data_IF_135621809557
#
_entry.id   IF_135621809557
#
_cell.length_a   1.000
_cell.length_b   1.000
_cell.length_c   1.000
_cell.angle_alpha   90.00
_cell.angle_beta   90.00
_cell.angle_gamma   90.00
#
_symmetry.space_group_name_H-M   'P 1'
#
loop_
_entity.id
_entity.type
_entity.pdbx_description
1 polymer ?
#
# COMPACT_ATOMS: atom_id res chain seq x y z
N UNK A 1 7.01 -11.74 -22.67
CA UNK A 1 7.84 -11.26 -21.07
C UNK A 1 6.74 -10.15 -20.31
N UNK A 2 6.11 -10.16 -19.40
CA UNK A 2 5.39 -9.46 -18.43
C UNK A 2 6.03 -9.06 -17.33
N UNK A 3 7.12 -9.09 -16.98
CA UNK A 3 7.77 -8.83 -15.54
C UNK A 3 8.84 -8.11 -15.92
N UNK A 4 9.15 -6.94 -14.57
CA UNK A 4 9.99 -6.15 -15.39
C UNK A 4 10.10 -5.55 -13.88
N UNK A 5 11.49 -4.61 -13.88
CA UNK A 5 12.29 -4.39 -12.83
C UNK A 5 12.28 -2.70 -12.98
N UNK A 6 11.39 -2.33 -12.16
CA UNK A 6 11.72 -0.66 -11.77
C UNK A 6 11.90 0.24 -10.72
N UNK A 7 12.42 -0.56 -9.22
CA UNK A 7 12.35 -0.35 -8.03
C UNK A 7 13.92 0.25 -8.23
N UNK A 8 14.21 0.83 -7.36
CA UNK A 8 16.15 1.38 -7.20
C UNK A 8 15.89 0.15 -6.12
N UNK A 9 17.34 -0.73 -6.48
CA UNK A 9 17.97 -1.77 -5.75
C UNK A 9 18.62 -1.05 -4.36
N UNK A 10 17.79 -1.45 -2.87
CA UNK A 10 19.05 -1.21 -1.83
C UNK A 10 19.79 -2.03 -1.58
N UNK A 11 20.63 -1.58 -0.86
CA UNK A 11 22.09 -2.12 -0.02
C UNK A 11 21.63 -1.98 1.37
N UNK A 12 21.60 -3.50 1.91
CA UNK A 12 21.34 -3.24 3.55
C UNK A 12 22.52 -4.50 3.91
N UNK A 13 23.99 -3.77 4.68
CA UNK A 13 24.70 -4.77 5.04
C UNK A 13 24.94 -5.34 3.69
N UNK A 14 25.73 -7.00 3.81
CA UNK A 14 25.60 -7.80 2.71
C UNK A 14 25.01 -8.09 1.48
N UNK A 15 23.83 -7.60 1.63
CA UNK A 15 22.44 -7.88 0.55
C UNK A 15 22.47 -6.83 0.11
N UNK A 16 22.08 -6.82 -1.80
CA UNK A 16 21.28 -5.88 -2.34
C UNK A 16 19.98 -6.43 -2.71
N UNK A 17 18.96 -5.77 -2.18
CA UNK A 17 17.77 -6.38 -2.32
C UNK A 17 16.90 -5.31 -3.38
N UNK A 18 15.94 -6.35 -4.33
CA UNK A 18 15.40 -5.85 -5.48
C UNK A 18 14.25 -6.19 -4.87
N UNK A 19 13.15 -5.90 -6.41
CA UNK A 19 11.65 -6.30 -5.94
C UNK A 19 11.31 -6.98 -7.94
N UNK A 20 10.10 -6.47 -7.92
CA UNK A 20 9.38 -6.98 -8.83
C UNK A 20 8.34 -6.02 -9.61
N UNK A 21 8.09 -5.62 -10.62
CA UNK A 21 7.12 -5.33 -11.26
C UNK A 21 5.76 -6.07 -12.56
N UNK A 22 4.41 -5.97 -12.39
CA UNK A 22 3.86 -6.82 -13.72
C UNK A 22 2.52 -6.83 -12.52
N UNK A 23 1.99 -6.18 -12.08
CA UNK A 23 0.59 -6.44 -11.45
C UNK A 23 -0.27 -6.70 -12.66
N UNK A 24 -0.02 -5.94 -13.32
CA UNK A 24 -0.98 -5.16 -14.78
C UNK A 24 -0.87 -6.44 -15.60
N UNK A 25 0.05 -7.33 -15.30
CA UNK A 25 0.09 -8.59 -16.25
C UNK A 25 -0.04 -9.73 -15.60
N UNK A 26 -0.69 -10.10 -14.29
CA UNK A 26 -1.11 -11.05 -13.56
C UNK A 26 0.55 -12.13 -13.37
N UNK A 27 1.51 -10.93 -12.82
CA UNK A 27 2.97 -11.57 -12.36
C UNK A 27 2.66 -11.62 -10.92
N UNK A 28 2.57 -12.99 -10.79
CA UNK A 28 3.47 -13.63 -9.30
C UNK A 28 4.54 -12.82 -8.86
N UNK A 29 4.57 -11.90 -8.46
CA UNK A 29 5.79 -10.97 -7.94
C UNK A 29 6.39 -11.37 -6.13
N UNK A 30 7.76 -11.45 -6.29
CA UNK A 30 8.52 -11.53 -5.21
C UNK A 30 9.36 -10.49 -4.77
N UNK A 31 10.06 -10.40 -3.55
CA UNK A 31 11.33 -9.64 -2.95
C UNK A 31 12.39 -11.07 -3.17
N UNK A 32 13.68 -10.15 -3.56
CA UNK A 32 14.86 -10.95 -3.59
C UNK A 32 16.01 -10.62 -2.61
N UNK A 33 17.00 -11.15 -2.19
CA UNK A 33 18.27 -10.94 -1.60
C UNK A 33 19.14 -11.51 -1.99
N UNK A 34 19.93 -10.82 -2.83
CA UNK A 34 21.71 -11.20 -3.19
C UNK A 34 22.70 -10.56 -2.53
N UNK A 35 23.67 -11.55 -2.69
CA UNK A 35 24.82 -11.25 -1.84
C UNK A 35 25.74 -10.24 -2.85
N UNK A 36 25.99 -9.67 -1.91
CA UNK A 36 26.64 -8.69 -2.25
C UNK A 36 27.62 -8.39 -2.72
N UNK A 37 28.64 -9.51 -2.19
CA UNK A 37 29.86 -10.08 -2.63
C UNK A 37 30.34 -10.64 -4.18
N UNK A 38 29.21 -11.61 -4.11
CA UNK A 38 29.12 -12.27 -5.81
C UNK A 38 27.66 -12.44 -6.60
N UNK A 39 26.91 -11.92 -6.15
CA UNK A 39 25.48 -11.84 -6.68
C UNK A 39 24.48 -13.04 -6.68
N UNK A 40 25.63 -13.82 -5.93
CA UNK A 40 24.65 -15.31 -6.01
C UNK A 40 22.90 -15.14 -5.03
N UNK A 41 22.01 -15.61 -4.88
CA UNK A 41 20.56 -15.39 -4.35
C UNK A 41 20.68 -16.21 -2.79
N UNK A 42 20.67 -14.84 -2.12
CA UNK A 42 20.49 -15.14 -0.57
C UNK A 42 19.40 -16.13 -0.26
N UNK A 43 17.95 -14.90 -0.60
CA UNK A 43 16.55 -15.87 -0.40
C UNK A 43 15.69 -14.81 -1.23
N UNK A 44 14.57 -15.83 -1.60
CA UNK A 44 13.50 -15.28 -1.83
C UNK A 44 12.06 -15.05 -1.38
N UNK A 45 11.49 -14.37 -1.05
CA UNK A 45 9.79 -14.92 -0.61
C UNK A 45 8.86 -13.77 -1.66
N UNK A 46 7.91 -14.48 -1.86
CA UNK A 46 6.53 -14.35 -3.04
C UNK A 46 5.92 -13.57 -2.07
N UNK A 47 5.36 -12.44 -2.96
CA UNK A 47 3.81 -11.75 -2.19
C UNK A 47 2.55 -12.52 -1.79
N UNK A 48 2.33 -13.92 -2.43
CA UNK A 48 1.44 -14.82 -2.63
C UNK A 48 1.89 -16.42 -2.14
N UNK A 49 0.90 -17.07 -2.11
CA UNK A 49 1.02 -18.63 -2.01
C UNK A 49 1.51 -19.09 -0.82
N UNK A 50 1.82 -20.76 -1.06
CA UNK A 50 2.08 -21.29 0.30
C UNK A 50 3.25 -20.85 1.31
N UNK A 51 2.91 -20.63 2.90
CA UNK A 51 3.59 -20.03 3.35
C UNK A 51 5.25 -20.17 3.26
N UNK A 52 5.73 -21.42 2.90
CA UNK A 52 7.04 -21.55 2.43
C UNK A 52 7.97 -21.12 1.43
N UNK A 53 6.73 -20.72 0.39
CA UNK A 53 7.23 -19.69 -0.94
C UNK A 53 7.41 -18.33 -0.44
N UNK A 54 6.42 -18.11 1.04
CA UNK A 54 6.48 -16.45 1.17
C UNK A 54 7.67 -16.37 2.62
N UNK A 55 8.20 -17.15 2.79
CA UNK A 55 8.96 -17.13 3.80
C UNK A 55 8.60 -16.57 5.10
N UNK A 56 7.47 -17.13 5.81
CA UNK A 56 6.41 -17.49 6.69
C UNK A 56 6.63 -18.40 7.48
N UNK A 57 6.67 -18.36 8.92
CA UNK A 57 7.10 -19.05 9.90
C UNK A 57 6.18 -18.83 11.08
N UNK A 58 6.07 -19.59 11.64
CA UNK A 58 4.97 -19.63 12.96
C UNK A 58 4.95 -18.86 14.45
N UNK A 59 5.96 -17.75 14.14
CA UNK A 59 6.16 -17.03 15.09
C UNK A 59 5.52 -15.21 14.16
N UNK A 60 5.34 -16.02 13.12
CA UNK A 60 4.79 -14.73 12.00
C UNK A 60 3.29 -14.31 12.83
N UNK A 61 3.28 -12.41 12.69
CA UNK A 61 2.17 -11.72 13.25
C UNK A 61 1.53 -11.94 14.93
N UNK A 62 2.51 -13.00 15.97
CA UNK A 62 2.74 -12.82 16.86
C UNK A 62 2.24 -11.95 18.19
N UNK A 63 2.25 -11.26 18.10
CA UNK A 63 2.00 -9.82 18.80
C UNK A 63 0.25 -9.20 18.13
N UNK A 64 0.34 -9.72 17.04
CA UNK A 64 -1.21 -9.40 16.20
C UNK A 64 -1.63 -10.46 15.64
N UNK A 65 -1.70 -11.45 16.57
CA UNK A 65 -2.75 -13.16 15.82
C UNK A 65 -3.56 -13.14 14.64
N UNK A 66 -4.30 -11.81 15.18
CA UNK A 66 -5.70 -11.20 14.26
C UNK A 66 -5.48 -10.67 13.12
N UNK A 67 -4.30 -10.52 12.54
CA UNK A 67 -3.76 -10.12 11.28
C UNK A 67 -3.94 -11.30 10.05
N UNK A 68 -3.56 -12.99 10.75
CA UNK A 68 -3.42 -13.76 10.05
C UNK A 68 -5.12 -14.06 9.83
N UNK A 69 -5.88 -13.69 10.08
CA UNK A 69 -7.21 -13.95 9.45
C UNK A 69 -7.87 -14.73 8.15
N UNK A 70 -8.43 -15.72 7.99
CA UNK A 70 -8.94 -16.27 7.17
C UNK A 70 -9.31 -15.53 5.91
N UNK A 71 -10.37 -15.02 6.62
CA UNK A 71 -11.48 -13.49 6.22
C UNK A 71 -11.23 -12.17 7.00
N UNK A 72 -11.51 -11.11 6.76
CA UNK A 72 -12.01 -9.90 7.39
C UNK A 72 -13.24 -9.77 6.68
N UNK A 73 -14.42 -10.12 6.20
CA UNK A 73 -15.30 -10.03 5.64
C UNK A 73 -16.64 -10.86 5.20
N UNK A 74 -17.62 -10.42 6.23
CA UNK A 74 -18.71 -11.60 5.79
C UNK A 74 -19.55 -11.51 4.36
N UNK A 75 -19.03 -12.41 3.96
CA UNK A 75 -19.89 -12.77 2.16
C UNK A 75 -21.31 -12.74 2.30
N UNK A 76 -22.31 -11.32 2.21
CA UNK A 76 -23.19 -11.27 2.70
C UNK A 76 -23.66 -10.91 1.21
N UNK A 77 -23.83 -11.22 -0.02
CA UNK A 77 -24.23 -11.20 -1.26
C UNK A 77 -23.95 -12.30 -2.30
N UNK A 78 -23.08 -13.03 -1.58
CA UNK A 78 -22.44 -14.30 -2.90
C UNK A 78 -21.30 -13.68 -3.56
N UNK A 79 -20.53 -13.25 -3.04
CA UNK A 79 -19.18 -12.10 -3.94
C UNK A 79 -19.65 -10.86 -4.20
N UNK A 80 -18.93 -10.25 -5.16
CA UNK A 80 -19.06 -8.76 -5.01
C UNK A 80 -20.18 -7.94 -6.02
N UNK A 81 -21.54 -7.76 -5.36
CA UNK A 81 -22.35 -6.83 -6.36
C UNK A 81 -23.08 -5.74 -6.03
N UNK A 82 -23.46 -4.62 -6.32
CA UNK A 82 -24.85 -3.74 -6.39
C UNK A 82 -24.46 -3.99 -4.92
N UNK A 83 -24.29 -2.89 -3.72
CA UNK A 83 -24.61 -2.76 -2.60
C UNK A 83 -23.33 -3.53 -1.65
N UNK A 84 -22.40 -3.94 -2.36
CA UNK A 84 -21.00 -4.03 -1.67
C UNK A 84 -21.36 -6.09 -1.02
N UNK A 85 -20.13 -6.37 -0.99
CA UNK A 85 -20.47 -7.23 -0.03
C UNK A 85 -19.15 -7.58 0.84
N UNK A 86 -19.23 -6.62 1.95
CA UNK A 86 -18.11 -6.33 2.91
C UNK A 86 -18.91 -5.92 3.96
N UNK A 87 -19.24 -6.34 4.58
CA UNK A 87 -19.55 -6.33 6.28
C UNK A 87 -18.19 -6.41 6.85
N UNK A 88 -17.38 -5.55 7.60
CA UNK A 88 -16.36 -6.42 8.57
C UNK A 88 -16.93 -7.55 9.84
N UNK A 89 -16.31 -8.12 9.70
CA UNK A 89 -15.88 -8.84 10.64
C UNK A 89 -16.10 -8.40 12.54
N UNK A 90 -16.20 -8.62 13.62
CA UNK A 90 -16.08 -8.30 14.37
C UNK A 90 -14.87 -9.19 14.94
N UNK A 91 -13.92 -8.62 15.69
CA UNK A 91 -12.64 -9.64 16.13
C UNK A 91 -12.92 -11.15 16.63
N UNK A 92 -14.29 -11.01 17.30
CA UNK A 92 -15.00 -12.49 17.65
C UNK A 92 -14.92 -13.23 16.98
N UNK A 93 -15.45 -12.82 15.39
CA UNK A 93 -15.59 -13.67 14.61
C UNK A 93 -14.96 -14.01 13.58
N UNK A 94 -13.97 -13.45 13.64
CA UNK A 94 -12.22 -13.86 12.86
C UNK A 94 -11.76 -15.24 13.20
N UNK A 95 -11.42 -15.74 12.25
CA UNK A 95 -10.90 -17.08 12.55
C UNK A 95 -9.21 -17.17 12.41
N UNK A 96 -8.70 -16.72 13.27
CA UNK A 96 -7.10 -16.59 13.34
C UNK A 96 -6.37 -17.55 14.62
N UNK A 97 -5.51 -17.46 14.45
CA UNK A 97 -4.55 -17.22 13.82
C UNK A 97 -3.56 -18.93 12.60
N UNK A 98 -4.15 -18.20 11.54
CA UNK A 98 -4.41 -19.38 10.68
C UNK A 98 -3.30 -18.78 9.15
N UNK A 99 -2.39 -20.66 8.99
CA UNK A 99 -1.59 -20.85 8.04
C UNK A 99 -1.75 -20.84 6.65
N UNK A 100 -0.98 -20.52 5.34
CA UNK A 100 -1.45 -20.83 4.16
C UNK A 100 -2.13 -19.89 4.04
N UNK A 101 -2.34 -18.60 4.40
CA UNK A 101 -3.41 -17.56 3.91
C UNK A 101 -2.97 -16.66 2.29
N UNK A 102 -1.55 -16.97 1.77
CA UNK A 102 -1.79 -16.39 0.83
C UNK A 102 -1.95 -17.81 0.03
N UNK A 103 -2.40 -18.84 -0.15
CA UNK A 103 -3.17 -19.62 -0.78
C UNK A 103 -5.12 -19.46 -0.26
N UNK A 104 -4.82 -19.55 0.78
CA UNK A 104 -6.57 -19.65 1.25
C UNK A 104 -7.25 -18.44 1.12
N UNK A 105 -6.60 -17.29 1.04
CA UNK A 105 -7.53 -16.39 0.52
C UNK A 105 -8.04 -16.36 -0.63
N UNK A 106 -7.57 -16.88 -1.41
CA UNK A 106 -7.87 -17.35 -2.92
C UNK A 106 -9.32 -18.16 -3.14
N UNK A 107 -9.90 -17.62 -2.85
CA UNK A 107 -11.57 -17.97 -3.26
C UNK A 107 -12.16 -18.83 -4.55
N UNK A 108 -12.85 -19.70 -4.11
CA UNK A 108 -13.45 -20.18 -6.06
C UNK A 108 -14.58 -19.30 -5.53
N UNK A 109 -15.42 -19.84 -7.37
CA UNK A 109 -14.51 -19.98 -8.50
C UNK A 109 -13.46 -18.28 -8.88
N UNK A 110 -12.39 -18.83 -9.08
CA UNK A 110 -11.34 -17.65 -9.88
C UNK A 110 -11.52 -18.16 -10.88
N UNK A 111 -11.05 -16.86 -11.95
CA UNK A 111 -10.98 -17.01 -13.72
C UNK A 111 -9.52 -18.21 -13.93
N UNK A 112 -9.09 -18.40 -13.00
CA UNK A 112 -7.32 -19.06 -13.26
C UNK A 112 -7.95 -20.04 -11.75
N UNK A 113 -7.41 -21.24 -12.19
CA UNK A 113 -7.59 -22.47 -11.77
C UNK A 113 -6.94 -22.39 -10.05
N UNK A 114 -5.79 -21.73 -9.99
CA UNK A 114 -5.02 -21.40 -8.71
C UNK A 114 -4.44 -19.42 -9.35
N UNK A 115 -5.61 -18.88 -8.26
CA UNK A 115 -5.41 -17.49 -9.00
C UNK A 115 -4.25 -16.85 -8.34
N UNK A 116 -4.08 -17.26 -6.87
CA UNK A 116 -2.66 -16.48 -6.60
C UNK A 116 -1.35 -16.53 -7.17
N UNK A 117 -1.39 -17.66 -7.82
CA UNK A 117 -0.09 -17.95 -8.82
C UNK A 117 -0.05 -16.70 -10.25
N UNK A 118 -1.25 -15.99 -10.39
CA UNK A 118 -1.07 -14.74 -11.15
C UNK A 118 -1.88 -13.78 -10.09
N UNK A 119 -1.35 -13.55 -8.71
CA UNK A 119 -2.12 -12.64 -7.94
C UNK A 119 -1.85 -10.96 -7.81
N UNK A 120 -0.22 -10.94 -8.11
CA UNK A 120 0.41 -9.71 -8.49
C UNK A 120 1.10 -10.09 -7.09
N UNK A 121 1.04 -8.75 -6.38
CA UNK A 121 1.66 -8.46 -5.37
C UNK A 121 3.22 -7.99 -5.18
N UNK A 122 3.10 -6.88 -6.42
CA UNK A 122 4.36 -6.33 -7.06
C UNK A 122 5.18 -5.52 -5.82
N UNK A 123 6.51 -5.36 -6.13
CA UNK A 123 7.41 -4.56 -4.81
C UNK A 123 7.93 -3.58 -4.89
N UNK A 124 7.40 -2.84 -6.11
CA UNK A 124 8.19 -2.03 -7.33
C UNK A 124 8.25 -0.31 -6.21
N UNK A 125 8.16 -0.32 -5.24
CA UNK A 125 8.37 0.79 -4.17
C UNK A 125 9.92 1.05 -3.63
N UNK A 126 9.72 1.46 -2.31
CA UNK A 126 10.65 1.80 -1.51
C UNK A 126 10.82 0.78 -0.39
N UNK A 127 12.26 0.66 0.18
CA UNK A 127 12.51 -0.32 1.16
C UNK A 127 13.34 0.80 2.25
N UNK A 128 12.97 0.16 3.39
CA UNK A 128 13.47 0.55 4.84
C UNK A 128 14.41 0.00 5.43
N UNK A 129 15.10 0.12 6.04
CA UNK A 129 15.87 -1.10 7.09
C UNK A 129 15.98 -0.48 8.77
N UNK A 130 15.63 -1.61 9.63
CA UNK A 130 16.40 -1.25 10.74
C UNK A 130 17.30 -1.76 11.55
N UNK A 131 18.91 -1.71 11.56
CA UNK A 131 19.69 -2.22 11.55
C UNK A 131 19.68 -2.93 12.78
N UNK A 132 19.48 -2.58 14.18
CA UNK A 132 19.38 -2.44 15.63
C UNK A 132 18.17 -4.08 15.67
N UNK A 133 17.04 -4.05 14.67
CA UNK A 133 15.86 -5.27 14.76
C UNK A 133 16.95 -6.01 13.86
N UNK A 134 17.79 -5.92 12.72
CA UNK A 134 18.09 -6.50 11.73
C UNK A 134 16.27 -6.89 10.58
N UNK A 135 15.52 -5.87 10.72
CA UNK A 135 14.21 -5.84 10.04
C UNK A 135 14.28 -4.49 8.63
N UNK A 136 14.14 -5.46 7.60
CA UNK A 136 13.75 -4.60 6.45
C UNK A 136 11.77 -4.07 6.12
N UNK A 137 11.91 -3.46 5.72
CA UNK A 137 10.33 -2.73 5.74
C UNK A 137 10.06 -2.72 4.13
N UNK A 138 9.02 -3.27 3.59
CA UNK A 138 8.52 -2.52 2.40
C UNK A 138 7.11 -2.75 2.40
N UNK A 139 6.27 -2.73 1.54
CA UNK A 139 5.03 -3.34 0.83
C UNK A 139 4.54 -4.07 -0.51
N UNK A 140 4.11 -4.73 -0.42
CA UNK A 140 3.90 -5.32 -1.63
C UNK A 140 2.44 -4.63 -2.21
N UNK A 141 2.05 -4.56 -3.67
CA UNK A 141 1.50 -4.38 -4.80
C UNK A 141 -0.03 -4.74 -5.23
N UNK A 142 -0.73 -4.79 -5.86
CA UNK A 142 -2.14 -4.88 -6.22
C UNK A 142 -2.52 -6.62 -6.53
N UNK A 143 -3.34 -7.43 -6.25
CA UNK A 143 -3.64 -8.36 -6.54
C UNK A 143 -3.66 -8.90 -7.94
N UNK A 144 -3.26 -8.62 -8.65
CA UNK A 144 -2.75 -8.46 -10.30
C UNK A 144 -4.26 -8.20 -10.86
N UNK A 145 -5.14 -8.65 -11.78
CA UNK A 145 -6.42 -8.37 -12.29
C UNK A 145 -7.04 -7.44 -11.56
N UNK A 146 -7.73 -6.37 -12.10
CA UNK A 146 -8.27 -4.73 -11.59
C UNK A 146 -9.63 -4.96 -11.68
N UNK A 147 -10.16 -6.39 -12.09
CA UNK A 147 -11.46 -7.14 -11.86
C UNK A 147 -11.51 -7.78 -10.56
N UNK A 148 -12.38 -7.27 -9.47
CA UNK A 148 -12.13 -7.78 -8.26
C UNK A 148 -13.12 -9.23 -8.31
N UNK A 149 -13.98 -9.20 -9.05
CA UNK A 149 -15.34 -10.38 -9.37
C UNK A 149 -14.36 -12.12 -9.06
N UNK A 150 -13.62 -11.26 -10.21
CA UNK A 150 -12.78 -13.02 -10.99
C UNK A 150 -11.87 -13.11 -9.94
N UNK A 151 -11.46 -12.87 -8.89
CA UNK A 151 -10.44 -13.40 -7.84
C UNK A 151 -11.49 -12.79 -6.34
N UNK A 152 -12.19 -13.82 -5.64
CA UNK A 152 -13.02 -13.52 -4.43
C UNK A 152 -12.14 -14.59 -3.66
N UNK A 153 -12.14 -13.64 -2.51
CA UNK A 153 -11.61 -13.57 -0.70
C UNK A 153 -10.04 -12.10 -0.88
N UNK A 154 -9.75 -12.19 0.39
CA UNK A 154 -8.91 -11.07 1.13
C UNK A 154 -8.10 -10.83 -0.04
N UNK A 155 -7.41 -11.89 -0.96
CA UNK A 155 -6.25 -11.90 -1.72
C UNK A 155 -4.72 -11.44 -1.38
N UNK A 156 -4.85 -12.19 -0.26
CA UNK A 156 -2.93 -12.54 0.79
C UNK A 156 -2.19 -12.56 -0.02
N UNK A 157 -1.07 -12.11 0.14
CA UNK A 157 -0.75 -10.90 0.99
C UNK A 157 -0.76 -9.56 0.03
N UNK A 158 -1.49 -9.58 -1.02
CA UNK A 158 -1.31 -8.32 -1.70
C UNK A 158 -1.74 -7.08 -0.63
N UNK A 159 -1.34 -5.85 -1.16
CA UNK A 159 -1.98 -4.56 -0.64
C UNK A 159 -1.47 -4.27 0.93
N UNK A 160 0.02 -4.87 1.41
CA UNK A 160 0.44 -5.31 2.56
C UNK A 160 1.94 -4.89 3.07
N UNK A 161 2.10 -4.46 4.32
CA UNK A 161 3.15 -4.10 4.38
C UNK A 161 3.78 -5.17 5.46
N UNK A 162 5.14 -5.33 4.88
CA UNK A 162 5.92 -6.79 5.39
C UNK A 162 6.92 -5.85 6.42
N UNK A 163 6.93 -6.54 7.56
CA UNK A 163 8.67 -6.73 8.17
C UNK A 163 9.43 -8.18 7.89
N UNK A 164 10.61 -7.91 7.24
CA UNK A 164 11.31 -9.24 7.47
C UNK A 164 13.03 -9.07 7.91
N UNK A 165 13.01 -10.15 8.40
CA UNK A 165 14.42 -10.56 9.10
C UNK A 165 15.28 -10.51 7.58
N UNK A 166 16.51 -9.40 7.69
CA UNK A 166 17.52 -9.57 6.42
C UNK A 166 17.95 -10.41 6.14
N UNK A 167 18.00 -11.05 6.81
CA UNK A 167 19.49 -12.50 6.29
C UNK A 167 18.73 -14.21 5.77
N UNK A 168 17.61 -13.72 6.63
CA UNK A 168 16.56 -15.10 6.39
C UNK A 168 15.56 -14.70 5.42
N UNK A 169 14.72 -13.38 5.41
CA UNK A 169 14.04 -13.67 4.49
C UNK A 169 12.52 -13.65 5.47
N UNK A 170 12.67 -14.57 6.56
CA UNK A 170 11.70 -14.45 7.15
C UNK A 170 10.79 -13.74 7.42
N UNK A 171 9.43 -13.19 7.46
CA UNK A 171 8.51 -12.13 7.61
C UNK A 171 8.27 -12.38 9.81
N UNK A 172 8.76 -11.55 9.93
CA UNK A 172 8.31 -11.02 11.25
C UNK A 172 6.70 -11.05 11.80
N UNK A 173 6.27 -10.08 10.95
CA UNK A 173 4.93 -9.11 10.77
C UNK A 173 4.89 -8.71 9.26
N UNK A 174 3.38 -8.78 9.34
CA UNK A 174 2.69 -8.14 8.03
C UNK A 174 1.17 -7.45 8.42
N UNK A 175 0.80 -5.71 7.83
CA UNK A 175 -0.61 -5.79 7.53
C UNK A 175 -0.89 -5.63 6.73
N UNK A 176 -2.25 -6.20 6.24
CA UNK A 176 -2.94 -6.02 4.79
C UNK A 176 -3.78 -4.86 4.92
N UNK A 177 -3.34 -3.43 4.39
CA UNK A 177 -4.03 -2.19 4.72
C UNK A 177 -5.49 -2.73 3.61
N UNK A 178 -5.39 -3.21 2.42
CA UNK A 178 -6.76 -3.13 2.02
C UNK A 178 -7.16 -4.37 1.37
N UNK A 179 -7.37 -5.46 2.28
CA UNK A 179 -8.18 -6.57 2.15
C UNK A 179 -9.52 -6.53 0.86
N UNK A 180 -8.88 -7.51 -0.15
CA UNK A 180 -9.28 -7.77 -1.36
C UNK A 180 -10.59 -6.48 -2.11
N UNK A 181 -8.67 -5.85 -2.56
CA UNK A 181 -8.92 -4.63 -3.43
C UNK A 181 -9.32 -4.42 -4.74
N UNK A 182 -10.07 -3.34 -4.88
CA UNK A 182 -11.10 -3.02 -5.93
C UNK A 182 -10.97 -1.91 -6.47
N UNK A 183 -9.66 -1.56 -6.34
CA UNK A 183 -9.74 -0.17 -7.11
C UNK A 183 -8.17 0.15 -7.40
N UNK A 184 -6.94 -1.18 -7.98
CA UNK A 184 -5.55 -0.42 -7.54
C UNK A 184 -5.21 0.36 -6.85
N UNK A 185 -5.34 0.13 -5.76
CA UNK A 185 -4.52 0.63 -4.06
C UNK A 185 -3.04 0.01 -4.42
N UNK A 186 -2.30 -0.04 -4.93
CA UNK A 186 -0.95 -0.75 -4.32
C UNK A 186 -0.08 -0.10 -3.36
N UNK A 187 0.06 -1.53 -2.29
CA UNK A 187 0.37 -1.07 -0.78
C UNK A 187 1.76 -0.88 -1.03
N UNK A 188 2.64 -0.03 -1.24
CA UNK A 188 4.17 -0.22 -2.18
C UNK A 188 4.83 1.08 -1.91
N UNK A 189 3.61 1.99 -1.22
CA UNK A 189 4.59 3.30 -1.18
C UNK A 189 5.38 3.29 0.44
N UNK A 190 6.67 4.29 0.14
CA UNK A 190 7.43 4.09 1.29
C UNK A 190 7.52 4.01 2.85
N UNK A 191 7.95 3.49 3.46
CA UNK A 191 7.61 3.04 4.77
C UNK A 191 8.82 4.02 5.91
N UNK A 192 8.75 4.98 6.48
CA UNK A 192 9.76 6.15 7.07
C UNK A 192 9.71 5.40 8.31
N UNK A 193 11.07 5.06 8.94
CA UNK A 193 11.33 4.52 10.54
C UNK A 193 11.41 5.49 10.90
N UNK A 194 11.40 6.36 12.09
CA UNK A 194 11.35 7.26 13.07
C UNK A 194 11.09 6.79 14.58
N UNK A 195 11.27 7.42 15.75
CA UNK A 195 10.91 7.63 16.74
C UNK A 195 10.60 8.62 17.57
N UNK A 196 9.44 8.69 18.22
CA UNK A 196 8.71 9.55 19.15
C UNK A 196 8.21 9.12 20.56
N UNK A 197 8.47 9.34 21.72
CA UNK A 197 8.19 9.18 22.75
C UNK A 197 8.48 8.11 23.53
N UNK A 198 9.77 7.81 22.63
CA UNK A 198 10.49 6.47 23.44
C UNK A 198 10.10 4.91 22.50
N UNK A 199 9.32 4.71 21.49
CA UNK A 199 8.38 4.26 21.00
C UNK A 199 9.36 4.19 19.56
N UNK A 200 9.54 2.84 19.03
CA UNK A 200 10.11 2.86 17.63
C UNK A 200 8.98 2.76 16.53
N UNK A 201 8.87 3.58 15.71
CA UNK A 201 7.55 3.91 14.89
C UNK A 201 8.21 3.97 13.24
N UNK A 202 6.90 3.07 12.64
CA UNK A 202 7.21 2.83 11.13
C UNK A 202 5.64 3.57 10.21
N UNK A 203 5.81 4.91 9.85
CA UNK A 203 4.71 5.41 9.02
C UNK A 203 5.01 5.28 7.46
N UNK A 204 3.98 5.00 7.04
CA UNK A 204 3.61 4.85 5.56
C UNK A 204 1.96 5.66 5.06
N UNK A 205 2.02 6.29 3.99
CA UNK A 205 0.99 7.13 3.52
C UNK A 205 0.75 6.16 2.04
N UNK A 206 -0.45 5.69 1.99
CA UNK A 206 -0.72 4.35 1.31
C UNK A 206 -1.47 5.14 0.43
N UNK A 207 -1.80 4.44 -1.06
CA UNK A 207 -2.92 4.89 -2.26
C UNK A 207 -4.04 4.82 -1.87
N UNK A 208 -3.59 4.30 -1.22
CA UNK A 208 -6.05 3.99 -0.52
C UNK A 208 -5.99 5.11 0.21
N UNK A 209 -5.46 6.41 0.71
CA UNK A 209 -5.31 7.58 1.04
C UNK A 209 -5.40 7.44 2.60
N UNK A 210 -5.01 6.87 3.16
CA UNK A 210 -4.82 6.76 4.42
C UNK A 210 -3.58 6.65 5.07
N UNK A 211 -3.21 7.37 6.12
CA UNK A 211 -1.90 7.38 6.67
C UNK A 211 -1.72 6.38 7.87
N UNK A 212 -0.96 5.33 7.52
CA UNK A 212 -0.96 4.79 8.87
C UNK A 212 0.31 4.75 9.33
N UNK A 213 0.35 4.42 11.22
CA UNK A 213 1.83 4.52 11.65
C UNK A 213 1.93 3.04 12.48
N UNK A 214 2.73 2.53 12.72
CA UNK A 214 2.91 0.81 13.46
C UNK A 214 4.34 1.16 14.60
N UNK A 215 4.20 -0.04 15.20
CA UNK A 215 5.32 0.24 16.50
C UNK A 215 5.96 -0.57 15.30
N UNK A 216 6.86 -0.28 14.67
CA UNK A 216 7.97 -1.17 13.71
C UNK A 216 8.65 -2.38 14.06
N UNK A 217 8.45 -2.81 15.63
CA UNK A 217 8.78 -3.96 16.22
C UNK A 217 7.97 -5.08 16.33
N UNK A 218 7.21 -4.85 15.89
CA UNK A 218 5.71 -5.82 16.17
C UNK A 218 4.64 -5.41 15.13
N UNK A 219 4.23 -4.71 14.14
CA UNK A 219 3.30 -4.22 13.68
C UNK A 219 2.26 -4.42 14.22
N UNK A 220 2.22 -3.55 15.55
CA UNK A 220 0.96 -2.88 16.21
C UNK A 220 0.20 -1.88 15.45
N UNK A 221 -0.55 -1.44 14.46
CA UNK A 221 -1.19 -0.61 14.40
C UNK A 221 -1.47 0.24 15.55
N UNK A 222 -1.45 1.21 15.59
CA UNK A 222 -1.41 2.96 16.69
C UNK A 222 -2.30 3.90 15.68
N UNK A 223 -2.13 4.35 14.49
CA UNK A 223 -3.01 5.11 13.66
C UNK A 223 -2.63 4.94 12.30
N UNK A 224 -4.15 5.12 12.11
CA UNK A 224 -4.85 4.88 10.54
C UNK A 224 -5.51 5.64 9.59
N UNK A 225 -5.23 6.88 9.91
CA UNK A 225 -6.44 8.15 9.35
C UNK A 225 -6.53 8.72 7.71
N UNK A 226 -7.50 9.28 7.56
CA UNK A 226 -7.57 9.80 6.59
C UNK A 226 -6.28 10.74 5.82
N UNK A 227 -5.63 10.62 4.60
CA UNK A 227 -5.05 11.88 4.65
C UNK A 227 -5.38 13.11 4.34
N UNK A 228 -7.04 12.89 3.66
CA UNK A 228 -7.58 13.85 3.23
C UNK A 228 -9.17 13.40 3.44
N UNK A 229 -9.93 14.45 3.92
CA UNK A 229 -11.47 14.18 3.91
C UNK A 229 -12.14 13.36 2.43
N UNK A 230 -11.40 13.61 1.40
CA UNK A 230 -12.44 13.66 0.13
C UNK A 230 -12.20 11.60 -0.11
N UNK A 231 -11.51 11.14 0.90
CA UNK A 231 -11.37 9.80 0.64
C UNK A 231 -12.77 8.91 1.14
N UNK A 232 -13.53 8.12 0.22
CA UNK A 232 -14.36 8.00 0.58
C UNK A 232 -14.57 6.39 0.27
N UNK A 233 -13.97 5.05 -0.49
CA UNK A 233 -14.10 4.00 -0.64
C UNK A 233 -14.31 3.27 0.93
N UNK A 234 -13.45 3.88 1.58
CA UNK A 234 -13.46 3.27 3.03
C UNK A 234 -13.91 4.61 4.13
N UNK A 235 -15.08 4.55 5.46
CA UNK A 235 -15.24 5.31 6.06
C UNK A 235 -14.17 5.62 7.24
N UNK A 236 -13.28 4.45 7.73
CA UNK A 236 -12.26 4.84 8.75
C UNK A 236 -11.52 3.11 8.62
N UNK A 237 -11.10 2.99 9.21
CA UNK A 237 -10.04 1.66 9.59
C UNK A 237 -10.49 1.62 11.00
N UNK A 238 -11.03 0.34 11.68
CA UNK A 238 -11.44 -0.01 12.81
C UNK A 238 -9.89 -0.53 13.77
N UNK A 239 -9.24 0.18 14.41
CA UNK A 239 -8.18 -0.08 15.46
C UNK A 239 -8.17 -1.40 15.90
N UNK A 240 -9.24 -2.03 16.75
CA UNK A 240 -9.45 -2.64 16.94
C UNK A 240 -9.41 -4.24 16.57
N UNK A 241 -9.96 -4.18 15.40
CA UNK A 241 -9.51 -5.47 14.28
C UNK A 241 -8.77 -5.02 13.00
N UNK A 242 -7.92 -3.94 13.09
CA UNK A 242 -7.61 -3.48 11.35
C UNK A 242 -8.10 -3.67 10.14
N UNK A 243 -8.93 -3.87 9.95
CA UNK A 243 -10.45 -3.93 9.10
C UNK A 243 -10.49 -2.24 8.14
N UNK A 244 -10.79 -2.45 7.46
CA UNK A 244 -11.12 -0.96 6.55
C UNK A 244 -12.45 -1.34 6.69
N UNK A 245 -13.43 -0.14 7.32
CA UNK A 245 -15.15 0.09 6.63
C UNK A 245 -15.77 0.40 5.93
N UNK A 246 -15.30 0.01 4.78
CA UNK A 246 -16.00 0.48 2.84
C UNK A 246 -17.23 0.40 2.94
N UNK A 247 -17.07 1.62 2.33
CA UNK A 247 -18.81 1.85 2.02
C UNK A 247 -18.98 1.81 0.64
N UNK A 248 -20.06 1.04 0.85
CA UNK A 248 -20.49 -0.09 -0.41
C UNK A 248 -20.86 0.46 -1.74
N UNK A 249 -21.37 1.99 -1.68
CA UNK A 249 -21.20 3.25 -2.51
C UNK A 249 -20.15 3.28 -3.60
N UNK A 250 -18.82 2.95 -3.14
CA UNK A 250 -17.90 2.97 -3.95
C UNK A 250 -17.09 1.98 -4.30
N UNK A 251 -17.56 0.80 -3.96
CA UNK A 251 -17.50 -0.63 -4.32
C UNK A 251 -17.27 -0.52 -5.77
N UNK A 252 -16.53 -1.50 -6.70
CA UNK A 252 -16.61 -2.08 -8.00
C UNK A 252 -16.74 -3.35 -8.30
N UNK A 253 -17.58 -3.49 -8.99
CA UNK A 253 -17.99 -4.94 -9.37
C UNK A 253 -18.55 -5.07 -11.09
N UNK A 254 -18.38 -5.81 -11.62
CA UNK A 254 -18.64 -5.91 -13.05
C UNK A 254 -19.77 -5.78 -13.74
N UNK A 255 -20.12 -5.03 -14.49
CA UNK A 255 -21.48 -4.91 -15.08
C UNK A 255 -21.83 -3.63 -14.27
N UNK A 256 -21.41 -2.57 -13.57
CA UNK A 256 -21.77 -1.24 -12.85
C UNK A 256 -20.34 -0.69 -12.77
N UNK A 257 -20.83 0.90 -13.15
CA UNK A 257 -19.99 1.83 -13.38
C UNK A 257 -19.58 2.51 -11.90
N UNK A 258 -19.27 2.40 -10.98
CA UNK A 258 -18.83 3.30 -9.88
C UNK A 258 -18.21 4.39 -10.54
N UNK A 259 -19.39 5.38 -9.98
CA UNK A 259 -18.91 6.91 -10.15
C UNK A 259 -18.43 7.51 -8.70
N UNK A 260 -17.68 8.32 -9.30
CA UNK A 260 -16.95 9.58 -8.13
C UNK A 260 -16.22 8.69 -6.63
N UNK A 261 -15.08 8.01 -7.53
CA UNK A 261 -14.83 6.98 -6.30
C UNK A 261 -13.00 7.66 -5.72
N UNK A 262 -12.91 7.66 -4.43
CA UNK A 262 -11.88 8.96 -4.20
C UNK A 262 -10.76 8.02 -3.45
N UNK A 263 -9.70 7.97 -3.20
CA UNK A 263 -9.11 8.34 -4.57
C UNK A 263 -9.23 7.63 -5.96
N UNK A 264 -8.60 7.90 -6.92
CA UNK A 264 -8.69 7.27 -8.15
C UNK A 264 -7.63 5.92 -7.84
N UNK A 265 -7.55 5.44 -9.15
CA UNK A 265 -6.03 3.83 -8.99
C UNK A 265 -4.95 4.10 -8.39
N UNK A 266 -4.77 5.59 -9.27
CA UNK A 266 -3.30 6.65 -8.78
C UNK A 266 -2.86 7.40 -7.22
N UNK A 267 -4.03 6.64 -6.24
CA UNK A 267 -4.56 6.86 -5.01
C UNK A 267 -4.08 8.12 -5.21
N UNK A 268 -4.00 8.74 -3.21
CA UNK A 268 -3.99 9.97 -2.67
C UNK A 268 -2.16 9.87 -2.60
N UNK A 269 -1.32 9.22 -3.22
CA UNK A 269 -0.18 9.45 -2.93
C UNK A 269 0.06 8.00 -3.86
N UNK A 270 1.18 8.16 -4.81
CA UNK A 270 1.95 7.09 -5.39
C UNK A 270 3.35 6.72 -5.14
N UNK A 271 4.26 6.65 -6.13
CA UNK A 271 5.64 6.73 -5.73
C UNK A 271 6.22 7.96 -5.17
N UNK A 272 6.14 8.60 -4.89
CA UNK A 272 6.73 9.62 -4.60
C UNK A 272 6.64 10.08 -2.99
N UNK A 273 8.35 9.90 -2.53
CA UNK A 273 8.84 9.56 -0.83
C UNK A 273 8.27 11.11 -0.17
N UNK A 274 7.85 10.89 0.72
CA UNK A 274 7.53 11.54 1.57
C UNK A 274 9.27 11.74 2.45
N UNK A 275 9.06 13.53 3.03
CA UNK A 275 10.30 13.58 4.17
C UNK A 275 9.81 14.10 5.64
N UNK A 276 10.96 13.60 6.18
CA UNK A 276 10.43 13.23 7.61
C UNK A 276 11.50 14.35 8.32
N UNK A 277 10.73 15.10 9.41
CA UNK A 277 11.67 16.15 10.19
C UNK A 277 11.55 15.59 11.03
N UNK A 278 13.11 14.94 11.73
CA UNK A 278 13.23 14.65 13.45
C UNK A 278 12.90 16.12 14.52
N UNK A 279 13.19 16.81 14.36
CA UNK A 279 12.97 18.38 14.73
C UNK A 279 12.04 18.82 15.03
N UNK A 280 10.99 18.52 13.92
CA UNK A 280 9.80 19.02 13.89
C UNK A 280 8.48 17.99 14.71
N UNK A 281 8.71 17.00 14.47
CA UNK A 281 8.25 15.19 14.27
C UNK A 281 7.01 15.26 13.50
N UNK A 282 7.35 15.85 12.46
CA UNK A 282 6.56 16.56 11.04
C UNK A 282 6.81 15.52 10.09
N UNK A 283 6.01 15.06 9.16
CA UNK A 283 6.48 14.34 7.65
C UNK A 283 6.13 15.31 6.62
N UNK A 284 6.44 15.66 5.39
CA UNK A 284 6.17 16.29 4.53
C UNK A 284 5.58 15.41 3.43
N UNK A 285 4.59 15.62 3.10
CA UNK A 285 3.79 14.54 1.77
C UNK A 285 3.26 15.48 0.65
N UNK A 286 4.38 14.79 -0.57
CA UNK A 286 3.21 15.55 -1.47
C UNK A 286 2.64 14.52 -2.18
N UNK A 287 1.03 14.73 -2.65
CA UNK A 287 -0.38 14.24 -3.19
C UNK A 287 -0.66 14.60 -3.96
N UNK A 288 -1.53 13.30 -4.20
CA UNK A 288 -2.49 13.55 -5.49
C UNK A 288 -3.82 13.74 -4.86
N UNK A 289 -4.90 14.36 -5.66
CA UNK A 289 -5.93 15.02 -5.36
C UNK A 289 -6.56 14.54 -6.11
N UNK A 290 -7.14 13.17 -6.76
CA UNK A 290 -7.57 12.68 -7.91
C UNK A 290 -9.06 11.81 -7.91
N UNK A 291 -9.90 11.65 -8.60
CA UNK A 291 -11.05 10.20 -8.58
C UNK A 291 -11.46 10.15 -9.42
N UNK A 292 -12.13 9.05 -9.32
CA UNK A 292 -12.33 8.01 -10.72
C UNK A 292 -13.64 7.57 -10.78
N UNK A 293 -14.05 7.38 -12.04
CA UNK A 293 -15.19 6.18 -12.29
C UNK A 293 -14.64 5.38 -12.96
N UNK A 294 -14.73 3.78 -12.68
CA UNK A 294 -14.52 2.75 -13.04
C UNK A 294 -15.38 1.98 -13.22
N UNK A 295 -15.24 1.05 -13.74
CA UNK A 295 -16.15 -0.25 -14.48
C UNK A 295 -15.27 -1.34 -14.80
N UNK A 296 -15.34 -2.50 -13.64
CA UNK A 296 -14.76 -3.42 -13.79
C UNK A 296 -15.26 -4.11 -14.96
N UNK A 297 -14.17 -4.65 -15.62
CA UNK A 297 -14.84 -5.84 -17.15
C UNK A 297 -13.72 -7.00 -17.30
N UNK A 298 -14.55 -7.76 -18.17
CA UNK A 298 -13.51 -9.40 -18.39
C UNK A 298 -12.70 -9.12 -19.41
N UNK A 299 -11.46 -9.66 -18.53
CA UNK A 299 -10.27 -9.90 -19.36
C UNK A 299 -9.80 -11.10 -19.19
N UNK A 300 -8.99 -11.61 -20.26
CA UNK A 300 -8.23 -13.30 -20.23
C UNK A 300 -6.62 -12.88 -19.65
N UNK A 301 -6.31 -14.03 -18.69
CA UNK A 301 -5.10 -14.33 -18.71
C UNK A 301 -4.20 -14.62 -20.08
N UNK A 302 -2.93 -13.74 -20.35
CA UNK A 302 -1.99 -14.56 -21.56
C UNK A 302 -1.08 -14.22 -21.16
N UNK A 303 -0.65 -14.95 -21.29
CA UNK A 303 1.27 -14.89 -20.30
C UNK A 303 2.00 -13.84 -21.26
N UNK A 304 2.56 -12.79 -21.07
CA UNK A 304 3.23 -11.63 -21.51
C UNK A 304 2.51 -10.44 -21.91
N UNK A 305 0.67 -10.95 -21.87
CA UNK A 305 -0.22 -9.53 -22.28
C UNK A 305 -0.85 -8.63 -20.83
N UNK A 306 -1.29 -7.42 -21.48
CA UNK A 306 -1.91 -7.36 -20.24
C UNK A 306 -3.02 -7.83 -19.79
N UNK A 307 -2.92 -8.04 -17.88
CA UNK A 307 -4.51 -8.34 -17.73
C UNK A 307 -4.76 -7.36 -16.84
N UNK A 308 -5.36 -6.60 -16.96
CA UNK A 308 -6.29 -4.98 -16.42
C UNK A 308 -7.75 -6.04 -16.19
N UNK A 309 -8.49 -5.45 -16.65
CA UNK A 309 -9.90 -5.84 -16.66
C UNK A 309 -10.75 -4.72 -16.50
N UNK A 310 -10.60 -3.64 -16.11
CA UNK A 310 -11.06 -2.29 -16.21
C UNK A 310 -11.00 -1.46 -17.24
N UNK A 311 -11.81 -0.60 -17.05
CA UNK A 311 -12.01 0.73 -17.47
C UNK A 311 -12.08 1.72 -16.97
N UNK A 312 -11.20 2.94 -16.48
CA UNK A 312 -11.56 4.36 -16.15
C UNK A 312 -11.08 5.74 -16.58
N UNK A 313 -11.89 6.58 -15.89
CA UNK A 313 -12.03 7.83 -16.19
C UNK A 313 -11.80 8.53 -15.26
N UNK A 314 -10.70 9.61 -14.97
CA UNK A 314 -9.90 10.11 -13.89
C UNK A 314 -10.23 11.63 -13.82
N UNK A 315 -10.48 12.34 -12.77
CA UNK A 315 -11.07 13.45 -12.60
C UNK A 315 -10.32 14.29 -11.44
N UNK A 316 -10.28 15.64 -11.48
CA UNK A 316 -9.60 16.65 -10.17
C UNK A 316 -10.66 16.04 -9.41
N UNK A 317 -10.40 16.13 -8.28
CA UNK A 317 -11.07 15.64 -6.57
C UNK A 317 -11.57 16.59 -6.43
N UNK A 318 -12.53 16.99 -5.33
CA UNK A 318 -13.57 17.91 -5.10
C UNK A 318 -12.88 19.88 -5.18
N UNK A 319 -11.77 19.36 -4.60
CA UNK A 319 -10.73 20.96 -3.97
C UNK A 319 -10.77 21.68 -5.39
N UNK A 320 -10.96 21.40 -6.99
CA UNK A 320 -10.84 21.82 -7.48
C UNK A 320 -9.54 21.46 -8.48
N UNK A 321 -8.47 20.91 -7.85
CA UNK A 321 -6.88 20.58 -8.31
C UNK A 321 -6.94 19.55 -7.79
N UNK A 322 -5.67 18.67 -8.57
CA UNK A 322 -5.59 17.42 -8.89
C UNK A 322 -4.46 16.89 -8.06
N UNK A 323 -3.55 18.07 -7.32
CA UNK A 323 -2.09 17.26 -6.16
C UNK A 323 -2.83 18.44 -5.17
N UNK A 324 -1.85 17.94 -4.08
CA UNK A 324 -1.74 18.57 -2.69
C UNK A 324 0.00 18.63 -2.24
N UNK A 325 0.29 19.25 -1.10
CA UNK A 325 1.13 19.11 0.02
C UNK A 325 1.10 19.21 1.30
N UNK A 326 1.09 18.23 1.91
CA UNK A 326 0.47 18.42 3.70
C UNK A 326 2.06 18.60 4.26
N UNK A 327 2.14 19.04 5.50
CA UNK A 327 2.65 18.58 6.49
C UNK A 327 1.58 17.88 7.49
N UNK A 328 1.63 15.97 8.06
CA UNK A 328 1.29 15.93 8.59
C UNK A 328 1.83 15.71 10.03
N UNK A 329 1.26 14.72 10.78
CA UNK A 329 1.17 14.36 12.49
C UNK A 329 1.06 12.58 12.64
N UNK A 330 2.41 12.28 12.86
CA UNK A 330 2.22 10.98 12.63
C UNK A 330 1.80 10.24 13.82
N UNK A 331 1.65 10.72 14.81
CA UNK A 331 0.80 10.39 16.27
C UNK A 331 -0.38 10.87 16.12
N UNK A 332 -0.91 11.63 15.71
CA UNK A 332 -1.91 12.69 15.83
C UNK A 332 -3.21 12.04 14.73
N UNK A 333 -2.44 11.51 13.32
CA UNK A 333 -2.99 11.17 12.02
C UNK A 333 -3.74 12.50 11.47
N UNK A 334 -3.00 13.79 11.24
CA UNK A 334 -3.91 14.95 10.77
C UNK A 334 -2.95 15.91 9.90
N UNK A 335 -3.56 16.21 9.37
CA UNK A 335 -2.48 17.30 8.48
C UNK A 335 -2.58 18.42 9.24
N UNK A 336 -1.14 19.02 9.73
CA UNK A 336 -0.96 20.29 10.37
C UNK A 336 -1.05 21.35 9.30
N UNK A 337 -0.66 21.25 8.25
CA UNK A 337 -1.21 22.60 6.95
C UNK A 337 -1.42 21.24 5.69
N UNK A 338 -1.95 22.02 4.31
CA UNK A 338 -2.21 21.29 3.51
C UNK A 338 -2.43 22.49 2.58
N UNK A 339 -1.49 22.27 1.10
CA UNK A 339 -1.20 23.21 0.02
C UNK A 339 -2.12 22.63 -0.87
N UNK A 340 -3.14 23.38 -1.68
CA UNK A 340 -3.51 22.71 -3.10
C UNK A 340 -2.37 23.16 -3.98
N UNK A 341 -1.84 21.84 -5.37
CA UNK A 341 -1.80 21.76 -6.52
C UNK A 341 -2.43 21.46 -7.72
N UNK A 342 -1.81 22.54 -8.85
CA UNK A 342 -2.58 22.71 -9.62
C UNK A 342 -2.65 20.92 -10.07
N UNK A 343 -1.64 20.44 -10.33
CA UNK A 343 -1.44 19.15 -11.01
C UNK A 343 -0.87 17.91 -9.69
N UNK A 344 -0.83 17.22 -9.50
CA UNK A 344 -0.18 15.84 -8.79
C UNK A 344 0.57 16.50 -8.54
N UNK A 345 1.66 16.09 -6.86
CA UNK A 345 2.67 16.63 -6.89
C UNK A 345 3.06 15.06 -6.89
N UNK A 346 3.95 14.71 -8.02
CA UNK A 346 4.49 13.30 -8.33
C UNK A 346 6.33 13.38 -7.87
N UNK A 347 6.53 14.76 -7.70
CA UNK A 347 8.02 14.69 -7.28
C UNK A 347 8.42 13.90 -5.41
N UNK A 348 9.54 13.82 -5.14
CA UNK A 348 9.68 13.53 -3.60
C UNK A 348 9.91 13.91 -2.89
N UNK A 349 9.97 14.78 -1.73
CA UNK A 349 9.89 15.50 -0.98
C UNK A 349 11.72 16.03 0.04
N UNK A 350 12.27 16.97 0.15
CA UNK A 350 13.13 17.05 0.98
C UNK A 350 13.05 17.89 2.08
N UNK A 351 13.45 17.45 3.70
CA UNK A 351 13.28 19.01 4.70
C UNK A 351 14.63 18.76 5.37
N UNK A 352 14.84 20.35 5.65
CA UNK A 352 16.48 20.28 5.94
C UNK A 352 16.16 20.77 7.57
N UNK A 353 17.20 20.90 7.95
CA UNK A 353 17.88 21.21 9.41
C UNK A 353 16.96 22.61 9.63
N UNK A 354 16.85 23.59 8.32
CA UNK A 354 16.85 25.35 8.47
C UNK A 354 15.12 25.23 8.50
N UNK A 355 14.57 24.44 9.15
CA UNK A 355 12.83 24.19 8.30
C UNK A 355 12.50 24.39 7.36
N UNK A 356 13.25 24.29 5.72
CA UNK A 356 12.75 24.25 4.66
C UNK A 356 12.15 23.19 3.87
N UNK A 357 11.14 23.12 3.29
CA UNK A 357 10.38 21.64 2.79
C UNK A 357 10.67 22.28 0.95
N UNK A 358 11.26 20.79 -0.33
CA UNK A 358 11.53 21.38 -1.23
C UNK A 358 10.51 19.93 -1.57
N UNK A 359 10.53 20.18 -2.70
CA UNK A 359 9.84 19.26 -3.78
C UNK A 359 8.95 19.92 -5.04
N UNK A 360 8.69 18.99 -6.04
CA UNK A 360 9.02 19.07 -7.75
C UNK A 360 7.11 19.30 -7.83
N UNK A 361 6.86 19.68 -9.34
CA UNK A 361 5.46 20.26 -9.36
C UNK A 361 5.60 20.12 -11.20
N UNK A 362 4.18 18.68 -11.20
CA UNK A 362 4.48 18.66 -12.77
C UNK A 362 4.41 19.79 -14.38
N UNK A 363 3.98 20.94 -13.23
CA UNK A 363 3.98 22.32 -14.09
C UNK A 363 5.33 22.92 -14.34
N UNK A 364 6.66 22.07 -13.84
CA UNK A 364 7.91 22.24 -13.53
C UNK A 364 8.59 23.27 -12.84
N UNK A 365 7.96 23.30 -11.99
CA UNK A 365 8.37 24.34 -10.72
C UNK A 365 9.47 23.04 -9.70
N UNK A 366 10.62 23.97 -9.49
CA UNK A 366 11.35 23.23 -7.60
C UNK A 366 10.52 24.47 -6.73
N UNK A 367 10.17 23.46 -5.79
CA UNK A 367 9.29 24.78 -4.76
C UNK A 367 10.02 24.98 -3.70
N UNK A 368 10.22 25.96 -2.29
CA UNK A 368 10.89 25.27 -1.40
C UNK A 368 9.28 26.27 -0.54
N UNK A 369 9.54 25.69 0.91
CA UNK A 369 8.04 26.31 1.37
C UNK A 369 8.79 26.10 2.98
N UNK A 370 8.10 27.03 3.97
CA UNK A 370 8.28 27.09 4.92
C UNK A 370 7.93 25.54 5.91
N UNK A 371 8.42 25.12 6.58
CA UNK A 371 7.74 23.58 7.31
C UNK A 371 7.02 23.94 8.09
N UNK A 372 6.76 25.23 8.91
CA UNK A 372 6.14 25.11 10.13
C UNK A 372 4.97 25.21 9.29
N UNK A 373 4.32 26.33 8.61
CA UNK A 373 3.12 26.45 8.09
C UNK A 373 2.95 26.60 6.59
N UNK A 374 4.10 25.95 5.73
CA UNK A 374 3.73 25.39 4.38
C UNK A 374 3.71 26.92 3.37
N UNK A 375 3.89 28.01 4.08
CA UNK A 375 4.14 29.30 3.02
C UNK A 375 5.35 28.85 1.91
N UNK A 376 5.13 29.29 0.70
CA UNK A 376 5.82 29.27 -0.15
C UNK A 376 6.56 30.12 0.20
N UNK A 377 8.47 30.45 -0.13
CA UNK A 377 9.20 31.28 0.64
C UNK A 377 9.67 31.03 -1.02
N UNK A 378 10.01 29.91 -2.08
CA UNK A 378 11.22 30.60 -3.08
C UNK A 378 10.46 29.64 -3.81
N UNK A 379 10.65 29.60 -5.43
CA UNK A 379 10.53 28.42 -6.60
C UNK A 379 11.38 29.34 -7.80
N UNK A 380 11.81 28.13 -8.55
CA UNK A 380 12.13 28.02 -10.05
C UNK A 380 11.84 27.18 -11.11
N UNK A 381 12.07 27.40 -11.92
CA UNK A 381 11.00 26.90 -13.19
C UNK A 381 12.53 26.38 -14.23
#
# INVERSE_FOLDING_TARGET
>A
MGAANTNVPHVFKDKVITGCSGGEFGVRCHISAYNLKDGSLAWKAYSTGPDSEMLIGKDFNKENPHYNALSVYEDVNGGNKMGGSFKPLDKSQLKYPEADLGVRTWLKPQQQKDGWQNGGGPTWGWYSYDPKLNLMYYGTGNPGTWNPDVRPGDNKWSMTIFARDLDTGMARWAYQMTPHDEWDYDGMNEIILWEANGKQLASHFDRNGFGYTFDRTNGTLLVAEKMHPFVNWATKIDLKTGIPVKDPKYSTHQDYNAKGVCPSALGVKDEQPAAYSPKNKTFYVPLNHVCMTYEPVESKYVAGQPWVGATLTMFAGPDGVMGGFMAWDGLKGKAQWYNKEKFSAWGGALVTASDLVFYGTLDRWVKALDAKTGKELWKFQ
#
